data_IF_748614127507
#
_entry.id   IF_748614127507
#
_cell.length_a   1.000
_cell.length_b   1.000
_cell.length_c   1.000
_cell.angle_alpha   90.00
_cell.angle_beta   90.00
_cell.angle_gamma   90.00
#
_symmetry.space_group_name_H-M   'P 1'
#
loop_
_entity.id
_entity.type
_entity.pdbx_description
1 polymer ?
#
# COMPACT_ATOMS: atom_id res chain seq x y z
N UNK A 1 -23.69 -2.65 8.15
CA UNK A 1 -22.39 -2.59 7.35
C UNK A 1 -22.51 -1.69 6.30
N UNK A 2 -23.40 -2.18 5.09
CA UNK A 2 -22.90 -1.12 4.20
C UNK A 2 -23.60 0.70 4.54
N UNK A 3 -24.44 0.98 5.24
CA UNK A 3 -25.33 2.20 5.59
C UNK A 3 -24.26 2.59 6.78
N UNK A 4 -23.42 1.58 7.36
CA UNK A 4 -22.52 1.83 8.80
C UNK A 4 -21.12 2.22 8.04
N UNK A 5 -20.88 1.62 7.37
CA UNK A 5 -19.72 1.70 6.55
C UNK A 5 -19.73 3.45 6.09
N UNK A 6 -20.69 3.40 5.67
CA UNK A 6 -21.26 4.63 4.66
C UNK A 6 -20.61 6.21 6.21
N UNK A 7 -21.48 5.73 7.01
CA UNK A 7 -21.64 6.50 8.59
C UNK A 7 -20.12 7.01 8.74
N UNK A 8 -19.37 5.45 9.13
CA UNK A 8 -17.97 5.97 9.40
C UNK A 8 -17.32 6.44 8.75
N UNK A 9 -17.39 6.13 7.45
CA UNK A 9 -16.35 7.42 6.19
C UNK A 9 -16.81 9.09 6.56
N UNK A 10 -17.95 9.33 6.94
CA UNK A 10 -18.86 10.70 6.85
C UNK A 10 -17.85 11.25 8.00
N UNK A 11 -17.82 10.59 9.24
CA UNK A 11 -16.87 11.37 10.22
C UNK A 11 -15.47 11.05 10.70
N UNK A 12 -14.87 10.39 9.41
CA UNK A 12 -13.34 10.39 9.56
C UNK A 12 -12.85 12.10 8.56
N UNK A 13 -11.97 12.66 9.49
CA UNK A 13 -11.81 14.17 9.39
C UNK A 13 -10.89 14.01 7.98
N UNK A 14 -11.14 14.31 7.20
CA UNK A 14 -10.32 14.62 5.61
C UNK A 14 -8.96 14.13 5.61
N UNK A 15 -9.44 12.54 5.39
CA UNK A 15 -8.61 11.94 4.84
C UNK A 15 -9.18 12.45 2.85
N UNK A 16 -8.76 13.02 2.36
CA UNK A 16 -8.74 13.84 0.99
C UNK A 16 -7.47 12.32 0.42
N UNK A 17 -8.21 11.66 -0.08
CA UNK A 17 -7.35 10.99 -1.02
C UNK A 17 -6.60 11.85 -2.28
N UNK A 18 -6.06 12.83 -1.96
CA UNK A 18 -5.38 13.86 -2.77
C UNK A 18 -4.28 12.90 -3.59
N UNK A 19 -3.84 12.94 -5.26
CA UNK A 19 -3.29 12.32 -5.82
C UNK A 19 -1.88 12.20 -4.66
N UNK A 20 -1.36 13.38 -3.83
CA UNK A 20 -0.24 13.20 -3.31
C UNK A 20 -0.30 12.73 -2.59
N UNK A 21 -1.26 12.50 -1.77
CA UNK A 21 -1.41 11.39 -0.47
C UNK A 21 -0.68 9.92 -0.96
N UNK A 22 -1.68 9.59 -1.98
CA UNK A 22 -1.49 8.06 -2.79
C UNK A 22 0.07 8.63 -3.37
N UNK A 23 0.68 9.55 -4.08
CA UNK A 23 2.09 9.21 -4.38
C UNK A 23 2.75 8.89 -3.27
N UNK A 24 2.80 9.85 -1.76
CA UNK A 24 3.53 9.21 -0.83
C UNK A 24 3.50 7.93 -0.18
N UNK A 25 2.43 7.22 -0.36
CA UNK A 25 1.78 5.60 0.24
C UNK A 25 2.53 4.88 -1.01
N UNK A 26 2.55 5.64 -2.24
CA UNK A 26 3.80 4.25 -3.16
C UNK A 26 4.88 4.78 -3.08
N UNK A 27 5.64 5.66 -2.86
CA UNK A 27 7.08 5.75 -2.55
C UNK A 27 7.11 5.67 -1.27
N UNK A 28 6.35 5.19 -0.17
CA UNK A 28 6.76 4.17 0.89
C UNK A 28 6.78 2.70 0.67
N UNK A 29 5.95 2.36 -0.14
CA UNK A 29 5.76 1.00 -0.57
C UNK A 29 7.24 0.56 -1.67
N UNK A 30 7.66 2.03 -2.38
CA UNK A 30 8.80 1.34 -3.30
C UNK A 30 9.99 1.24 -2.59
N UNK A 31 10.06 2.52 -1.75
CA UNK A 31 11.32 2.16 -0.40
C UNK A 31 11.48 0.72 0.85
N UNK A 32 10.51 0.33 0.76
CA UNK A 32 10.51 -1.05 1.71
C UNK A 32 11.05 -2.20 0.54
N UNK A 33 10.56 -1.88 -0.61
CA UNK A 33 10.79 -3.27 -1.73
C UNK A 33 12.07 -3.17 -2.31
N UNK A 34 12.90 -1.70 -2.82
CA UNK A 34 14.57 -1.53 -2.26
C UNK A 34 15.10 -1.75 -0.98
N UNK A 35 14.73 -1.93 0.16
CA UNK A 35 15.18 -2.17 0.88
C UNK A 35 15.39 -3.72 1.23
N UNK A 36 14.36 -4.08 0.42
CA UNK A 36 14.42 -5.51 -0.08
C UNK A 36 13.28 -6.72 0.96
N UNK A 37 12.39 -5.50 1.06
CA UNK A 37 11.14 -6.58 2.19
C UNK A 37 10.04 -7.01 0.65
N UNK A 38 9.24 -7.63 1.27
CA UNK A 38 8.16 -8.13 0.74
C UNK A 38 6.79 -6.91 0.64
N UNK A 39 6.27 -6.27 -0.10
CA UNK A 39 5.12 -5.61 -0.22
C UNK A 39 4.14 -5.81 -0.66
N UNK A 40 3.65 -7.19 -1.34
CA UNK A 40 2.72 -7.89 -1.49
C UNK A 40 1.67 -8.48 0.14
N UNK A 41 0.86 -8.65 -0.39
CA UNK A 41 -0.52 -9.03 0.89
C UNK A 41 0.17 -10.48 1.72
N UNK A 42 0.82 -11.28 0.74
CA UNK A 42 1.43 -12.69 1.08
C UNK A 42 2.31 -12.42 1.73
N UNK A 43 3.50 -12.13 2.28
CA UNK A 43 4.71 -11.75 2.81
C UNK A 43 4.72 -10.31 3.49
N UNK A 44 4.28 -9.39 3.49
CA UNK A 44 4.64 -8.05 3.58
C UNK A 44 5.47 -7.92 5.01
N UNK A 45 5.98 -7.06 4.91
CA UNK A 45 7.43 -6.86 5.81
C UNK A 45 8.63 -8.06 6.00
N UNK A 46 8.38 -9.50 5.05
CA UNK A 46 9.08 -10.49 5.40
C UNK A 46 10.53 -9.39 4.41
N UNK A 47 11.79 -10.28 4.59
CA UNK A 47 13.12 -10.25 3.88
C UNK A 47 12.81 -11.20 2.82
N UNK A 48 12.98 -10.29 1.37
CA UNK A 48 13.46 -11.41 -0.03
C UNK A 48 14.24 -11.65 0.07
N UNK A 49 14.61 -12.82 0.41
CA UNK A 49 15.77 -13.96 0.28
C UNK A 49 15.94 -14.74 -1.47
N UNK A 50 14.97 -14.91 -1.92
CA UNK A 50 14.66 -15.62 -2.98
C UNK A 50 14.41 -15.03 -4.36
N UNK A 51 15.12 -13.36 -4.79
CA UNK A 51 15.48 -12.89 -5.86
C UNK A 51 13.85 -11.64 -6.39
N UNK A 52 13.48 -11.46 -7.36
CA UNK A 52 11.81 -10.22 -7.43
C UNK A 52 10.93 -10.67 -7.55
N UNK A 53 9.83 -10.45 -6.63
CA UNK A 53 8.94 -11.03 -6.18
C UNK A 53 7.40 -10.63 -7.16
N UNK A 54 7.31 -11.46 -8.09
CA UNK A 54 6.03 -10.74 -9.21
C UNK A 54 4.75 -10.07 -8.74
N UNK A 55 4.42 -10.04 -7.83
CA UNK A 55 3.78 -9.58 -6.62
C UNK A 55 3.97 -8.03 -6.43
N UNK A 56 5.12 -8.30 -5.56
CA UNK A 56 5.52 -7.23 -5.46
C UNK A 56 5.85 -5.89 -7.03
N UNK A 57 6.28 -6.51 -7.64
CA UNK A 57 6.04 -5.79 -9.37
C UNK A 57 4.74 -5.64 -9.78
N UNK A 58 4.16 -6.01 -9.73
CA UNK A 58 2.79 -5.86 -9.49
C UNK A 58 2.23 -4.51 -9.34
N UNK A 59 2.43 -4.68 -7.93
CA UNK A 59 1.97 -3.48 -7.23
C UNK A 59 2.83 -1.92 -7.22
N UNK A 60 4.14 -2.01 -7.65
CA UNK A 60 4.84 -0.56 -7.98
C UNK A 60 4.21 -0.43 -9.53
N UNK A 61 4.12 -0.81 -10.58
CA UNK A 61 3.45 -0.67 -11.72
C UNK A 61 1.98 -0.32 -12.02
N UNK A 62 1.22 0.30 -10.79
CA UNK A 62 -0.06 0.49 -10.99
C UNK A 62 -0.32 2.05 -11.27
#
# INVERSE_FOLDING_TARGET
LEKENKWLREQLPGKTASPVSFKEGQDALARLYYEGFHICHLQYGNLRTEGDCLFCISLLKK
#
